data_IF_685535686633
#
_entry.id   IF_685535686633
#
_cell.length_a   1.000
_cell.length_b   1.000
_cell.length_c   1.000
_cell.angle_alpha   90.00
_cell.angle_beta   90.00
_cell.angle_gamma   90.00
#
_symmetry.space_group_name_H-M   'P 1'
#
loop_
_entity.id
_entity.type
_entity.pdbx_description
1 polymer ?
#
# COMPACT_ATOMS: atom_id res chain seq x y z
N UNK A 1 -16.71 -9.03 -9.42
CA UNK A 1 -17.17 -7.29 -8.39
C UNK A 1 -16.47 -6.40 -9.40
N UNK A 2 -16.98 -5.29 -9.45
CA UNK A 2 -16.30 -3.71 -9.71
C UNK A 2 -15.28 -2.99 -8.64
N UNK A 3 -14.10 -3.23 -8.77
CA UNK A 3 -13.47 -2.20 -7.62
C UNK A 3 -12.64 -1.17 -8.86
N UNK A 4 -13.02 -0.21 -8.13
CA UNK A 4 -12.38 1.26 -8.62
C UNK A 4 -10.91 1.26 -7.12
N UNK A 5 -9.59 1.38 -8.17
CA UNK A 5 -8.56 1.58 -7.74
C UNK A 5 -7.95 2.71 -7.72
N UNK A 6 -7.36 3.17 -6.70
CA UNK A 6 -6.68 4.17 -6.46
C UNK A 6 -5.71 4.77 -5.20
N UNK A 7 -4.23 5.27 -5.22
CA UNK A 7 -3.66 5.35 -4.54
C UNK A 7 -2.62 6.64 -4.81
N UNK A 8 -1.71 6.71 -4.15
CA UNK A 8 -0.67 8.02 -3.95
C UNK A 8 -1.57 9.04 -4.66
N UNK A 9 -2.46 9.64 -3.84
CA UNK A 9 -3.48 10.91 -4.48
C UNK A 9 -2.61 12.24 -4.04
N UNK A 10 -1.65 12.16 -2.71
CA UNK A 10 -0.97 12.83 -1.99
C UNK A 10 -2.11 14.36 -1.71
N UNK A 11 -2.83 14.29 -1.61
CA UNK A 11 -3.89 15.33 -1.41
C UNK A 11 -2.88 16.21 -0.03
N UNK A 12 -2.47 16.02 0.56
CA UNK A 12 -1.63 16.90 1.35
C UNK A 12 -0.92 18.16 0.94
N UNK A 13 -0.50 17.76 -0.73
CA UNK A 13 0.34 18.75 -1.22
C UNK A 13 -0.89 19.25 -2.37
N UNK A 14 -1.53 18.50 -3.38
CA UNK A 14 -2.31 18.79 -4.09
C UNK A 14 -4.12 18.32 -3.82
N UNK A 15 -4.61 19.17 -3.91
CA UNK A 15 -6.60 18.84 -4.02
C UNK A 15 -6.87 18.27 -5.30
N UNK A 16 -8.04 17.16 -5.37
CA UNK A 16 -8.30 16.10 -6.37
C UNK A 16 -9.40 16.08 -5.75
N UNK A 17 -10.58 15.80 -6.86
CA UNK A 17 -12.15 15.43 -6.62
C UNK A 17 -11.74 14.16 -7.65
N UNK A 18 -12.69 12.95 -7.37
CA UNK A 18 -12.31 12.20 -8.33
C UNK A 18 -13.68 12.14 -9.48
N UNK A 19 -14.07 11.47 -10.55
CA UNK A 19 -14.98 12.21 -11.62
C UNK A 19 -15.72 10.87 -11.01
N UNK A 20 -17.04 10.81 -11.08
CA UNK A 20 -18.51 10.15 -10.84
C UNK A 20 -17.66 9.00 -11.78
N UNK A 21 -18.05 8.11 -11.30
CA UNK A 21 -17.81 6.34 -11.06
C UNK A 21 -18.76 5.34 -10.42
N UNK A 22 -19.20 4.74 -11.34
CA UNK A 22 -20.07 3.40 -10.46
C UNK A 22 -18.73 2.29 -9.94
N UNK A 23 -19.06 1.77 -9.34
CA UNK A 23 -18.11 0.67 -8.57
C UNK A 23 -18.96 0.27 -7.32
N UNK A 24 -18.44 -1.33 -7.15
CA UNK A 24 -19.37 -1.72 -6.09
C UNK A 24 -18.31 -1.62 -4.26
N UNK A 25 -16.74 -1.59 -4.87
CA UNK A 25 -16.07 -1.32 -3.59
C UNK A 25 -14.91 0.09 -4.28
N UNK A 26 -14.83 0.87 -3.60
CA UNK A 26 -13.39 1.96 -4.06
C UNK A 26 -12.39 1.56 -2.94
N UNK A 27 -11.02 0.64 -3.56
CA UNK A 27 -9.88 0.78 -3.23
C UNK A 27 -8.94 1.73 -2.99
N UNK A 28 -8.32 2.45 -1.92
CA UNK A 28 -7.39 3.05 -1.79
C UNK A 28 -6.39 2.50 -1.38
N UNK A 29 -5.11 2.48 -2.09
CA UNK A 29 -4.10 1.53 -1.23
C UNK A 29 -2.69 2.68 -1.37
N UNK A 30 -3.04 3.46 -0.24
CA UNK A 30 -1.86 3.98 0.32
C UNK A 30 -1.58 5.53 0.07
N UNK A 31 -1.05 6.36 0.89
CA UNK A 31 -0.55 7.61 0.02
C UNK A 31 -1.84 8.68 -0.16
N UNK A 32 -2.94 8.64 0.32
CA UNK A 32 -4.18 9.12 -0.01
C UNK A 32 -3.87 11.10 0.66
N UNK A 33 -3.38 10.79 1.86
CA UNK A 33 -3.47 11.82 2.55
C UNK A 33 -2.86 12.03 4.01
N UNK A 34 -1.86 12.78 4.45
CA UNK A 34 -1.36 13.01 5.69
C UNK A 34 -2.70 12.99 6.95
N UNK A 35 -2.05 11.86 7.91
CA UNK A 35 -2.48 10.99 9.05
C UNK A 35 -4.13 10.82 8.71
N UNK A 36 -5.03 11.17 9.26
CA UNK A 36 -6.25 10.87 9.29
C UNK A 36 -7.41 11.55 8.15
N UNK A 37 -6.42 12.33 7.74
CA UNK A 37 -7.32 13.94 6.24
C UNK A 37 -7.66 12.75 5.39
N UNK A 38 -7.48 11.79 5.10
CA UNK A 38 -7.65 10.50 4.11
C UNK A 38 -8.85 10.00 4.28
N UNK A 39 -9.35 9.13 5.53
CA UNK A 39 -10.00 9.00 5.95
C UNK A 39 -11.37 9.67 5.75
N UNK A 40 -11.44 11.37 5.79
CA UNK A 40 -12.12 11.88 6.16
C UNK A 40 -12.64 12.43 5.04
N UNK A 41 -12.03 12.40 4.03
CA UNK A 41 -11.52 12.96 2.41
C UNK A 41 -12.67 12.01 1.49
N UNK A 42 -12.41 10.13 2.04
CA UNK A 42 -12.50 8.90 1.11
C UNK A 42 -14.14 9.03 1.28
N UNK A 43 -14.48 9.32 2.82
CA UNK A 43 -16.05 9.18 3.56
C UNK A 43 -16.56 10.14 2.96
N UNK A 44 -16.17 11.77 2.47
CA UNK A 44 -17.01 12.78 1.49
C UNK A 44 -17.05 12.83 0.10
N UNK A 45 -16.10 11.54 -0.34
CA UNK A 45 -16.01 11.60 -2.23
C UNK A 45 -17.09 10.77 -2.67
N UNK A 46 -16.63 9.15 -1.57
CA UNK A 46 -17.79 7.95 -1.88
C UNK A 46 -18.58 7.87 -0.61
N UNK A 47 -19.63 8.69 -0.45
CA UNK A 47 -20.61 8.49 0.59
C UNK A 47 -21.62 7.25 0.71
N UNK A 48 -21.99 6.94 -0.34
CA UNK A 48 -22.50 5.70 -0.29
C UNK A 48 -22.31 4.12 -0.68
N UNK A 49 -20.52 4.22 -1.20
CA UNK A 49 -19.51 3.20 -1.57
C UNK A 49 -19.21 2.74 -0.49
N UNK A 50 -19.18 1.25 -0.06
CA UNK A 50 -17.91 0.61 0.69
C UNK A 50 -16.58 0.91 0.56
N UNK A 51 -15.42 1.71 1.20
CA UNK A 51 -14.34 2.06 0.86
C UNK A 51 -13.34 1.32 1.80
N UNK A 52 -12.28 0.71 1.10
CA UNK A 52 -10.89 -0.16 1.55
C UNK A 52 -10.24 0.98 1.57
N UNK A 53 -9.34 1.21 2.90
CA UNK A 53 -8.35 2.27 2.27
C UNK A 53 -6.85 1.15 3.40
N UNK A 54 -6.13 1.23 2.76
CA UNK A 54 -4.77 0.77 3.26
C UNK A 54 -3.48 1.96 3.21
N UNK A 55 -3.24 2.55 4.50
CA UNK A 55 -2.46 3.32 4.49
C UNK A 55 -0.96 3.00 3.93
N UNK A 56 -0.50 3.76 3.42
CA UNK A 56 0.92 4.28 3.34
C UNK A 56 2.14 5.02 3.81
N UNK A 57 3.17 5.25 3.61
CA UNK A 57 4.46 6.28 4.34
C UNK A 57 3.84 7.54 4.57
N UNK A 58 3.04 7.90 4.14
CA UNK A 58 2.38 9.45 3.90
C UNK A 58 1.90 9.51 5.01
N UNK A 59 1.13 8.62 5.00
CA UNK A 59 -0.01 8.95 6.77
C UNK A 59 0.90 8.82 8.02
N UNK A 60 1.87 8.34 7.85
CA UNK A 60 3.16 8.84 9.00
C UNK A 60 3.67 9.76 9.00
N UNK A 61 3.69 10.57 8.22
CA UNK A 61 4.95 12.00 8.16
C UNK A 61 4.40 12.50 9.53
N UNK A 62 5.55 13.08 9.92
CA UNK A 62 5.88 13.85 11.10
C UNK A 62 5.22 13.50 12.31
N UNK A 63 4.70 12.39 12.30
CA UNK A 63 3.76 11.82 13.58
C UNK A 63 4.59 10.55 13.86
N UNK A 64 3.90 9.42 14.93
CA UNK A 64 4.44 8.53 15.62
C UNK A 64 3.08 7.34 15.11
N UNK A 65 4.24 6.55 14.36
CA UNK A 65 3.56 5.43 13.64
C UNK A 65 2.39 4.96 14.23
N UNK A 66 2.42 4.40 15.75
CA UNK A 66 1.65 3.57 16.17
C UNK A 66 0.32 4.47 16.62
N UNK A 67 0.63 5.95 17.29
CA UNK A 67 -0.01 6.83 17.59
C UNK A 67 -1.44 7.24 16.28
N UNK A 68 -0.48 7.47 15.25
CA UNK A 68 -1.28 7.73 13.98
C UNK A 68 -2.18 6.04 13.09
N UNK A 69 -1.60 5.05 14.04
CA UNK A 69 -2.50 4.28 13.52
C UNK A 69 -3.75 3.58 14.19
N UNK A 70 -3.77 4.15 15.59
CA UNK A 70 -4.64 3.78 16.29
C UNK A 70 -5.57 5.42 16.32
N UNK A 71 -4.96 6.43 15.56
CA UNK A 71 -6.09 7.25 15.25
C UNK A 71 -6.72 7.57 13.90
N UNK A 72 -6.43 6.55 12.59
CA UNK A 72 -6.76 6.13 11.60
C UNK A 72 -7.49 4.94 12.16
N UNK A 73 -7.68 4.09 12.37
CA UNK A 73 -8.55 2.67 12.93
C UNK A 73 -9.94 3.39 14.02
N UNK A 74 -9.36 4.72 14.40
CA UNK A 74 -10.61 5.72 15.08
C UNK A 74 -11.49 6.03 14.67
N UNK A 75 -11.09 7.09 13.41
CA UNK A 75 -11.55 7.63 12.58
C UNK A 75 -12.32 6.68 11.62
N UNK A 76 -11.43 5.99 10.94
CA UNK A 76 -12.41 4.91 9.67
C UNK A 76 -13.27 4.44 10.39
N UNK A 77 -13.38 3.65 11.57
CA UNK A 77 -15.07 2.90 12.37
C UNK A 77 -16.17 4.22 12.49
N UNK A 78 -15.58 5.74 13.00
CA UNK A 78 -16.21 6.59 13.13
C UNK A 78 -17.32 6.95 11.72
N UNK A 79 -16.69 6.71 10.48
CA UNK A 79 -16.75 7.41 9.14
C UNK A 79 -17.85 6.14 8.08
N UNK A 80 -16.90 4.90 8.74
CA UNK A 80 -17.69 3.69 7.92
C UNK A 80 -16.73 3.48 6.54
N UNK A 81 -15.67 3.40 7.32
CA UNK A 81 -14.37 3.21 5.91
C UNK A 81 -13.87 1.92 7.29
N UNK A 82 -13.59 0.86 5.65
CA UNK A 82 -12.42 -0.31 6.09
C UNK A 82 -11.40 -0.03 5.99
N UNK A 83 -10.70 0.61 6.75
CA UNK A 83 -9.01 0.74 7.32
C UNK A 83 -8.73 -1.11 7.33
N UNK A 84 -7.48 -1.32 6.91
CA UNK A 84 -7.10 -2.72 6.10
C UNK A 84 -5.27 -2.33 6.77
N UNK A 85 -4.63 -2.98 7.83
CA UNK A 85 -3.08 -2.98 8.14
C UNK A 85 -3.07 -4.01 9.01
N UNK A 86 -2.75 -5.15 8.37
CA UNK A 86 -2.75 -6.36 8.83
C UNK A 86 -4.31 -6.92 9.47
N UNK A 87 -5.29 -6.15 8.38
CA UNK A 87 -6.89 -6.46 8.48
C UNK A 87 -7.48 -7.03 7.68
N UNK A 88 -8.94 -8.00 7.84
CA UNK A 88 -9.26 -8.78 6.90
C UNK A 88 -10.97 -7.91 6.45
N UNK A 89 -11.38 -8.14 5.05
CA UNK A 89 -12.20 -7.44 4.99
C UNK A 89 -13.28 -8.48 3.93
N UNK A 90 -14.55 -8.53 4.67
CA UNK A 90 -15.27 -9.67 3.94
C UNK A 90 -16.60 -8.74 3.22
N UNK A 91 -16.45 -8.96 1.79
CA UNK A 91 -18.11 -7.78 1.46
C UNK A 91 -18.49 -8.85 -0.09
N UNK A 92 -19.58 -8.97 -0.32
CA UNK A 92 -20.22 -9.87 -1.69
C UNK A 92 -19.35 -10.47 -2.02
N UNK A 93 -18.64 -11.75 -1.36
CA UNK A 93 -18.27 -13.02 -1.13
C UNK A 93 -16.64 -12.61 -1.76
N UNK A 94 -16.32 -11.50 -1.62
CA UNK A 94 -14.67 -11.08 -1.80
C UNK A 94 -14.00 -10.97 -0.43
N UNK A 95 -13.39 -11.55 -0.45
CA UNK A 95 -11.93 -11.37 0.55
C UNK A 95 -11.09 -10.52 0.19
N UNK A 96 -10.90 -9.22 1.15
CA UNK A 96 -9.76 -8.42 1.16
C UNK A 96 -8.98 -8.47 2.38
N UNK A 97 -7.39 -8.59 1.95
CA UNK A 97 -6.52 -8.99 3.12
C UNK A 97 -5.77 -7.51 2.89
N UNK A 98 -5.50 -6.14 3.48
CA UNK A 98 -4.61 -5.03 3.34
C UNK A 98 -3.68 -5.26 4.36
N UNK A 99 -2.66 -4.52 3.79
CA UNK A 99 -1.18 -3.74 4.50
C UNK A 99 -0.62 -2.90 4.42
N UNK A 100 0.03 -2.06 5.23
CA UNK A 100 0.75 -0.88 4.65
C UNK A 100 2.28 -1.87 3.97
N UNK A 101 2.44 -2.98 4.71
CA UNK A 101 3.64 -4.13 4.47
C UNK A 101 4.88 -3.57 4.43
N UNK A 102 5.19 -2.46 4.44
CA UNK A 102 6.64 -1.71 4.29
C UNK A 102 7.57 -3.24 3.47
N UNK A 103 8.70 -3.15 3.92
CA UNK A 103 9.55 -4.10 3.12
C UNK A 103 10.41 -4.84 3.97
N UNK A 104 11.14 -5.80 3.53
CA UNK A 104 12.14 -6.82 4.19
C UNK A 104 13.94 -6.92 3.90
N UNK A 105 13.85 -5.30 2.61
CA UNK A 105 15.33 -5.06 2.37
C UNK A 105 16.20 -6.13 1.45
N UNK A 106 15.57 -7.18 1.94
CA UNK A 106 15.59 -8.65 0.87
C UNK A 106 16.08 -8.69 -0.86
N UNK A 107 15.11 -7.55 -1.50
CA UNK A 107 15.29 -7.53 -2.77
C UNK A 107 16.16 -7.92 -3.71
N UNK A 108 17.52 -7.78 -3.47
CA UNK A 108 18.64 -7.67 -4.17
C UNK A 108 19.56 -8.46 -3.53
N UNK A 109 19.04 -9.38 -2.12
CA UNK A 109 19.79 -10.41 -1.46
C UNK A 109 19.72 -10.43 0.11
N UNK A 110 19.61 -11.60 0.70
CA UNK A 110 18.89 -11.75 1.98
C UNK A 110 20.48 -12.16 3.25
N UNK A 111 21.64 -11.99 2.59
CA UNK A 111 22.48 -12.08 3.33
C UNK A 111 22.72 -11.45 4.43
N UNK A 112 23.45 -11.12 5.60
CA UNK A 112 23.57 -10.05 6.59
C UNK A 112 24.15 -8.68 5.81
N UNK A 113 25.18 -8.70 5.00
CA UNK A 113 25.60 -8.06 4.46
C UNK A 113 25.11 -7.26 3.85
N UNK A 114 24.09 -7.73 2.89
CA UNK A 114 23.60 -7.45 1.44
C UNK A 114 22.18 -6.78 2.14
N UNK A 115 21.82 -7.12 3.21
CA UNK A 115 20.64 -6.24 4.04
C UNK A 115 21.25 -5.34 4.74
N UNK A 116 22.04 -5.01 5.49
CA UNK A 116 22.87 -3.70 5.95
C UNK A 116 23.00 -2.66 5.22
N UNK A 117 23.78 -3.20 3.47
CA UNK A 117 23.90 -1.95 2.73
C UNK A 117 22.69 -1.66 2.66
N UNK A 118 21.31 -2.33 2.12
CA UNK A 118 20.30 -2.24 1.79
C UNK A 118 19.60 -0.78 2.58
N UNK A 119 19.35 -1.22 4.17
CA UNK A 119 18.70 -0.92 4.92
C UNK A 119 19.73 0.86 4.97
N UNK A 120 20.98 0.58 5.10
CA UNK A 120 22.10 1.89 4.98
C UNK A 120 21.37 2.75 4.16
N UNK A 121 21.42 2.61 3.04
CA UNK A 121 21.02 3.10 1.54
C UNK A 121 19.58 3.52 2.11
N UNK A 122 18.44 2.64 2.26
CA UNK A 122 17.18 3.49 2.70
C UNK A 122 17.25 4.20 3.52
N UNK A 123 18.01 4.22 5.25
CA UNK A 123 18.06 4.88 6.32
C UNK A 123 18.91 6.42 5.37
N UNK A 124 19.46 6.88 4.63
CA UNK A 124 19.99 8.07 4.29
C UNK A 124 19.05 8.35 3.11
N UNK A 125 18.78 7.32 2.38
CA UNK A 125 17.93 7.96 1.07
C UNK A 125 16.64 8.32 0.99
N UNK A 126 15.66 7.72 1.95
CA UNK A 126 14.70 7.56 2.07
C UNK A 126 14.18 9.10 3.17
N UNK A 127 12.96 9.47 2.59
CA UNK A 127 12.50 10.32 3.95
C UNK A 127 11.53 9.73 4.88
N UNK A 128 11.25 8.74 4.55
CA UNK A 128 10.07 8.10 5.81
C UNK A 128 10.96 7.98 7.15
N UNK A 129 12.45 7.54 6.97
CA UNK A 129 13.65 7.22 8.02
C UNK A 129 13.95 8.43 8.84
N UNK A 130 13.28 9.98 8.15
CA UNK A 130 14.24 10.95 8.66
C UNK A 130 13.04 12.11 9.28
N UNK A 131 11.33 11.83 8.47
CA UNK A 131 10.16 12.42 9.50
C UNK A 131 9.47 11.80 10.38
N UNK A 132 9.19 10.18 9.87
CA UNK A 132 8.56 9.25 10.34
C UNK A 132 8.81 8.85 12.04
N UNK A 133 8.01 9.05 13.35
CA UNK A 133 8.72 8.96 14.81
C UNK A 133 8.21 7.35 14.69
N UNK A 134 9.17 6.87 15.45
CA UNK A 134 8.67 5.24 16.40
C UNK A 134 8.89 5.28 17.59
N UNK A 135 9.28 6.19 18.45
CA UNK A 135 8.75 6.68 19.84
C UNK A 135 9.01 8.39 19.59
N UNK A 136 9.13 8.41 21.45
CA UNK A 136 9.05 9.96 21.41
C UNK A 136 10.62 10.98 21.35
N UNK A 137 11.96 10.16 21.60
CA UNK A 137 12.71 10.68 20.93
C UNK A 137 13.61 9.93 19.61
N UNK A 138 12.40 8.51 19.18
CA UNK A 138 13.10 7.86 17.99
C UNK A 138 12.29 8.12 16.91
N UNK A 139 13.73 8.28 15.61
CA UNK A 139 12.63 8.29 14.14
C UNK A 139 12.46 6.68 13.81
N UNK A 140 11.35 6.41 13.04
CA UNK A 140 11.86 5.23 12.45
C UNK A 140 13.06 4.48 11.84
N UNK A 141 13.05 3.46 11.99
CA UNK A 141 14.18 2.94 11.28
C UNK A 141 14.31 1.63 10.26
N UNK A 142 14.89 1.53 9.31
CA UNK A 142 14.73 0.47 8.65
C UNK A 142 14.42 -1.19 9.35
N UNK A 143 15.20 -1.03 10.20
CA UNK A 143 14.92 -2.71 11.16
C UNK A 143 13.55 -2.54 11.41
N UNK A 144 12.75 -1.47 12.14
CA UNK A 144 11.82 -1.45 12.38
C UNK A 144 10.42 -1.74 11.29
N UNK A 145 10.76 -1.21 10.08
CA UNK A 145 9.75 -1.22 8.82
C UNK A 145 9.93 -2.52 8.92
N UNK A 146 11.13 -3.58 8.88
CA UNK A 146 11.74 -4.74 8.66
C UNK A 146 10.92 -5.35 9.49
N UNK A 147 10.61 -5.59 10.44
CA UNK A 147 9.65 -5.93 11.68
C UNK A 147 8.74 -5.86 11.76
N UNK A 148 8.02 -4.84 11.38
CA UNK A 148 6.89 -5.08 10.71
C UNK A 148 6.59 -5.85 9.62
N UNK A 149 7.39 -5.83 8.30
CA UNK A 149 7.15 -6.19 7.02
C UNK A 149 7.30 -7.61 7.34
N UNK A 150 7.58 -8.33 8.62
CA UNK A 150 7.73 -9.68 8.17
C UNK A 150 6.87 -10.20 9.32
N UNK A 151 5.98 -9.20 10.09
CA UNK A 151 4.71 -9.94 10.92
C UNK A 151 3.58 -9.61 9.86
N UNK A 152 3.60 -8.63 8.96
CA UNK A 152 2.43 -8.54 8.05
C UNK A 152 2.64 -9.73 7.13
N UNK A 153 3.84 -10.15 6.44
CA UNK A 153 3.66 -11.24 5.59
C UNK A 153 3.44 -12.44 6.08
N UNK A 154 3.53 -12.87 7.49
CA UNK A 154 3.77 -14.15 8.26
C UNK A 154 2.00 -13.58 8.60
N UNK A 155 1.46 -12.95 8.79
CA UNK A 155 -0.19 -12.92 8.72
C UNK A 155 -0.47 -12.86 7.74
N UNK A 156 -0.08 -12.23 6.50
CA UNK A 156 -0.40 -12.83 5.14
C UNK A 156 -0.77 -14.27 4.90
N UNK A 157 0.52 -14.68 4.97
CA UNK A 157 0.53 -16.06 4.82
C UNK A 157 -0.26 -16.76 5.75
N UNK A 158 -0.22 -17.08 6.43
CA UNK A 158 -1.34 -17.19 7.46
C UNK A 158 -2.61 -16.81 6.92
N UNK A 159 -3.37 -16.34 6.85
CA UNK A 159 -4.53 -15.76 6.05
C UNK A 159 -4.86 -16.10 4.90
N UNK A 160 -4.07 -16.57 3.97
CA UNK A 160 -3.73 -17.38 2.75
C UNK A 160 -4.14 -19.39 2.91
N UNK A 161 -3.52 -19.30 3.54
CA UNK A 161 -4.03 -20.95 3.82
C UNK A 161 -5.45 -20.91 4.95
N UNK A 162 -5.92 -20.34 5.06
CA UNK A 162 -7.39 -20.26 5.33
C UNK A 162 -8.13 -20.55 4.09
N UNK A 163 -8.77 -21.84 4.33
CA UNK A 163 -9.84 -21.76 2.90
C UNK A 163 -10.99 -21.05 2.75
N UNK A 164 -11.38 -20.26 1.64
CA UNK A 164 -12.02 -19.27 1.45
C UNK A 164 -12.95 -19.87 0.26
N UNK A 165 -13.82 -19.71 0.09
CA UNK A 165 -14.91 -20.27 -0.79
C UNK A 165 -15.37 -19.00 -1.54
N UNK A 166 -14.30 -18.19 -2.23
CA UNK A 166 -14.42 -17.10 -3.53
C UNK A 166 -13.15 -16.38 -3.49
N UNK A 167 -12.65 -15.48 -4.39
CA UNK A 167 -11.56 -15.10 -5.20
C UNK A 167 -11.03 -13.77 -3.81
N UNK A 168 -9.92 -13.99 -3.23
CA UNK A 168 -9.02 -12.93 -2.75
C UNK A 168 -8.24 -12.10 -3.28
N UNK A 169 -8.63 -10.94 -2.52
CA UNK A 169 -7.83 -9.59 -3.11
C UNK A 169 -6.74 -9.50 -2.23
N UNK A 170 -5.65 -9.30 -2.40
CA UNK A 170 -4.73 -8.56 -1.48
C UNK A 170 -4.41 -6.91 -1.93
N UNK A 171 -4.00 -6.16 -1.24
CA UNK A 171 -4.02 -4.77 -1.02
C UNK A 171 -2.80 -4.37 -0.15
N UNK A 172 -1.81 -4.01 -0.85
CA UNK A 172 -0.65 -3.49 -0.07
C UNK A 172 0.03 -1.85 -0.71
N UNK A 173 0.48 -1.55 0.23
CA UNK A 173 1.11 0.05 0.09
C UNK A 173 2.21 -0.49 -0.62
N UNK A 174 3.14 -0.64 -0.31
CA UNK A 174 4.81 -1.08 -1.47
C UNK A 174 4.52 -2.20 -1.88
N UNK A 175 5.41 -2.17 -2.58
CA UNK A 175 5.44 -3.20 -3.89
C UNK A 175 5.67 -4.80 -3.68
N UNK A 176 4.99 -5.11 -4.03
CA UNK A 176 4.98 -6.62 -3.60
C UNK A 176 6.05 -7.98 -4.07
N UNK A 177 6.81 -7.43 -5.48
CA UNK A 177 6.92 -8.05 -6.54
C UNK A 177 7.80 -7.05 -7.23
N UNK A 178 8.89 -7.93 -7.94
CA UNK A 178 10.27 -6.76 -8.90
C UNK A 178 9.68 -6.50 -9.76
N UNK A 179 8.75 -7.30 -10.63
CA UNK A 179 8.33 -6.61 -11.86
C UNK A 179 7.02 -5.11 -11.44
N UNK A 180 6.75 -4.89 -10.12
CA UNK A 180 6.37 -3.47 -9.95
C UNK A 180 7.56 -2.56 -10.14
N UNK A 181 8.73 -2.41 -10.44
CA UNK A 181 9.72 -1.40 -10.26
C UNK A 181 9.82 -1.58 -12.11
N UNK A 182 8.91 -0.09 -12.41
CA UNK A 182 9.05 0.93 -13.25
C UNK A 182 10.72 0.60 -14.13
N UNK A 183 11.06 -0.11 -15.44
CA UNK A 183 12.35 0.25 -15.81
C UNK A 183 13.13 0.86 -15.41
N UNK A 184 13.26 2.51 -15.78
CA UNK A 184 13.42 3.51 -15.18
C UNK A 184 14.29 3.33 -13.89
N UNK A 185 14.06 2.44 -12.82
CA UNK A 185 14.85 2.07 -11.71
C UNK A 185 15.12 1.13 -11.48
N UNK A 186 15.86 0.23 -13.00
CA UNK A 186 16.33 -1.00 -12.65
C UNK A 186 17.72 -0.77 -11.98
N UNK A 187 17.76 -1.66 -10.90
CA UNK A 187 18.98 -1.64 -10.18
C UNK A 187 19.15 -0.25 -9.41
N UNK A 188 18.31 0.27 -9.17
CA UNK A 188 18.60 1.66 -8.53
C UNK A 188 18.61 0.75 -6.96
N UNK A 189 19.71 1.43 -6.05
CA UNK A 189 20.08 0.91 -4.64
C UNK A 189 19.22 0.81 -4.02
N UNK A 190 18.06 2.21 -3.73
CA UNK A 190 16.35 2.26 -3.27
C UNK A 190 15.68 1.53 -3.06
N UNK A 191 15.72 0.69 -4.24
CA UNK A 191 14.70 -0.54 -4.42
C UNK A 191 14.61 -1.09 -3.20
N UNK A 192 14.85 -1.88 -3.02
CA UNK A 192 14.71 -2.45 -1.70
C UNK A 192 14.01 -1.76 -0.41
N UNK A 193 14.03 -0.61 -0.37
CA UNK A 193 12.93 0.20 0.69
C UNK A 193 11.65 0.20 -0.55
N UNK A 194 11.38 0.15 -1.09
CA UNK A 194 10.06 0.09 -1.94
C UNK A 194 9.53 -0.90 -2.29
N UNK A 195 10.25 -2.00 -2.28
CA UNK A 195 9.67 -3.27 -3.00
C UNK A 195 10.23 -4.37 -2.86
N UNK A 196 9.53 -5.35 -2.30
CA UNK A 196 10.17 -6.78 -1.70
C UNK A 196 10.00 -8.11 -2.81
N UNK A 197 10.70 -9.17 -2.97
CA UNK A 197 10.15 -10.22 -4.36
C UNK A 197 9.32 -11.04 -2.88
N UNK A 198 7.89 -11.21 -2.90
CA UNK A 198 6.59 -11.85 -2.56
C UNK A 198 6.30 -12.80 -3.77
N UNK A 199 7.16 -13.43 -4.40
CA UNK A 199 6.75 -14.05 -5.54
C UNK A 199 6.03 -15.42 -5.02
N UNK A 200 6.39 -16.12 -3.64
CA UNK A 200 5.77 -17.11 -3.27
C UNK A 200 3.87 -16.63 -2.59
N UNK A 201 3.83 -15.67 -2.42
CA UNK A 201 2.18 -14.78 -1.93
C UNK A 201 1.73 -14.42 -3.09
N UNK A 202 2.47 -14.06 -4.16
CA UNK A 202 1.44 -13.52 -5.60
C UNK A 202 1.52 -14.30 -6.55
N UNK A 203 0.71 -15.63 -5.89
CA UNK A 203 -0.09 -16.66 -6.48
C UNK A 203 -1.36 -16.97 -5.89
N UNK A 204 -2.03 -18.14 -6.58
CA UNK A 204 -3.37 -18.78 -6.06
C UNK A 204 -3.13 -18.81 -4.74
N UNK A 205 -3.98 -18.60 -3.72
CA UNK A 205 -5.26 -18.51 -3.82
C UNK A 205 -5.66 -16.65 -3.76
N UNK A 206 -4.32 -15.91 -4.29
CA UNK A 206 -4.46 -14.73 -4.67
C UNK A 206 -5.30 -14.46 -6.04
N UNK A 207 -6.84 -13.59 -6.23
CA UNK A 207 -6.71 -13.47 -7.90
C UNK A 207 -6.56 -12.28 -7.98
N UNK A 208 -6.25 -11.05 -7.10
CA UNK A 208 -5.97 -9.66 -7.57
C UNK A 208 -4.98 -9.39 -6.36
N UNK A 209 -3.86 -8.43 -6.85
CA UNK A 209 -3.26 -7.80 -5.94
C UNK A 209 -3.03 -6.56 -6.34
N UNK A 210 -3.52 -5.33 -5.27
CA UNK A 210 -3.04 -3.92 -5.85
C UNK A 210 -2.44 -3.26 -4.79
N UNK A 211 -1.42 -2.68 -5.30
CA UNK A 211 -0.56 -2.12 -4.67
C UNK A 211 -0.35 -0.27 -4.97
N UNK A 212 0.34 0.37 -4.41
CA UNK A 212 0.78 2.02 -4.70
C UNK A 212 2.18 1.97 -4.78
N UNK A 213 2.82 3.66 -4.36
CA UNK A 213 4.01 3.86 -3.37
C UNK A 213 5.04 4.32 -4.93
N UNK A 214 4.81 3.18 -6.71
CA UNK A 214 5.94 3.48 -7.58
C UNK A 214 5.55 4.38 -8.26
N UNK A 215 4.72 5.21 -7.76
CA UNK A 215 3.82 6.29 -9.09
C UNK A 215 3.94 6.65 -10.94
N UNK A 216 3.75 4.99 -10.99
CA UNK A 216 3.60 4.17 -11.60
C UNK A 216 2.62 3.09 -12.44
N UNK A 217 1.84 3.71 -13.32
CA UNK A 217 0.67 2.65 -13.86
C UNK A 217 1.22 1.26 -13.62
N UNK A 218 1.00 0.08 -13.47
CA UNK A 218 1.25 -1.13 -13.16
C UNK A 218 0.21 -2.31 -13.62
N UNK A 219 0.14 -2.50 -14.65
CA UNK A 219 -0.78 -4.05 -14.50
C UNK A 219 0.03 -5.16 -14.96
N UNK A 220 0.01 -6.08 -14.52
CA UNK A 220 0.76 -7.58 -15.46
C UNK A 220 -0.15 -8.59 -14.62
N UNK A 221 0.22 -9.80 -14.62
CA UNK A 221 -0.05 -11.51 -14.19
C UNK A 221 1.26 -11.62 -14.26
N UNK A 222 1.55 -12.68 -12.79
CA UNK A 222 2.52 -13.52 -12.12
C UNK A 222 1.94 -14.75 -11.40
N UNK A 223 2.55 -15.73 -12.02
CA UNK A 223 1.65 -17.08 -11.20
C UNK A 223 0.61 -17.00 -11.13
N UNK A 224 -0.47 -16.48 -11.82
CA UNK A 224 -1.78 -16.73 -12.56
C UNK A 224 -2.71 -15.21 -11.31
N UNK A 225 -1.84 -14.11 -10.87
CA UNK A 225 -2.38 -13.33 -10.48
C UNK A 225 -2.08 -12.12 -10.94
N UNK A 226 -3.21 -11.34 -10.83
CA UNK A 226 -3.40 -10.16 -11.46
C UNK A 226 -2.42 -8.94 -10.46
N UNK A 227 -1.29 -8.32 -10.55
CA UNK A 227 -0.89 -7.38 -10.11
C UNK A 227 -1.27 -5.78 -10.75
N UNK A 228 -2.23 -5.05 -9.86
CA UNK A 228 -2.79 -3.50 -10.64
C UNK A 228 -1.74 -2.38 -9.22
N UNK A 229 -1.08 -1.44 -10.32
CA UNK A 229 -1.40 -0.14 -9.35
C UNK A 229 -1.43 1.12 -10.09
N UNK A 230 -2.38 2.11 -9.73
CA UNK A 230 -3.01 3.33 -10.52
C UNK A 230 -2.53 4.58 -9.93
N UNK A 231 -1.19 4.87 -9.61
CA UNK A 231 -0.81 6.28 -8.55
C UNK A 231 -1.15 7.08 -9.24
N UNK A 232 -1.63 8.21 -8.48
CA UNK A 232 -1.92 10.01 -9.00
C UNK A 232 -0.40 10.10 -9.55
N UNK A 233 0.68 9.83 -8.56
CA UNK A 233 2.19 10.61 -8.01
C UNK A 233 1.73 12.15 -7.37
N UNK A 234 3.13 12.90 -7.38
CA UNK A 234 3.66 13.60 -6.88
C UNK A 234 3.10 14.91 -7.92
N UNK A 235 1.59 15.62 -7.76
CA UNK A 235 1.76 17.24 -8.47
C UNK A 235 2.82 18.39 -7.49
N UNK A 236 3.35 19.51 -8.37
CA UNK A 236 3.66 19.37 -9.93
C UNK A 236 4.47 18.91 -10.09
N UNK A 237 5.76 18.27 -9.00
CA UNK A 237 6.70 17.87 -9.40
C UNK A 237 6.98 16.76 -10.27
N UNK A 238 6.37 15.51 -9.92
CA UNK A 238 6.25 13.92 -10.88
C UNK A 238 5.16 13.29 -10.87
N UNK A 239 4.06 13.79 -11.48
CA UNK A 239 2.72 13.38 -11.94
C UNK A 239 2.97 12.46 -12.20
N UNK A 240 2.08 11.12 -12.43
CA UNK A 240 2.11 9.88 -13.04
C UNK A 240 0.85 10.43 -14.32
N UNK A 241 1.06 10.69 -15.53
CA UNK A 241 0.95 10.50 -16.68
C UNK A 241 -0.13 9.55 -17.20
N UNK A 242 -0.05 8.48 -16.99
CA UNK A 242 -0.89 7.48 -17.34
C UNK A 242 -1.78 6.73 -15.68
N UNK A 243 -1.79 7.62 -14.74
CA UNK A 243 -2.94 7.94 -13.84
C UNK A 243 -4.52 7.51 -14.60
N UNK A 244 -4.84 6.85 -14.18
CA UNK A 244 -6.77 6.51 -14.63
C UNK A 244 -7.45 6.89 -13.63
N UNK A 245 -7.95 8.60 -13.19
CA UNK A 245 -9.41 8.14 -12.45
C UNK A 245 -10.61 7.43 -12.33
N UNK A 246 -10.79 6.78 -13.25
CA UNK A 246 -11.78 5.72 -13.92
C UNK A 246 -11.71 4.63 -14.13
N UNK A 247 -10.34 3.86 -13.58
CA UNK A 247 -9.89 2.47 -13.00
C UNK A 247 -10.83 1.59 -12.79
N UNK A 248 -11.48 0.71 -13.43
CA UNK A 248 -11.95 0.02 -12.40
C UNK A 248 -11.75 -1.60 -13.09
N UNK A 249 -11.05 -2.25 -12.30
CA UNK A 249 -10.93 -3.70 -12.06
C UNK A 249 -11.56 -4.57 -11.77
N UNK A 250 -12.34 -5.94 -12.41
CA UNK A 250 -13.00 -6.96 -11.93
C UNK A 250 -12.07 -8.21 -11.54
N UNK A 251 -12.89 -8.76 -10.41
CA UNK A 251 -12.80 -9.99 -9.58
C UNK A 251 -13.85 -10.96 -9.61
#
# INVERSE_FOLDING_TARGET
MKIRVLSDLHLEFFDWTPPPLEADVVVLAGDIHAGVLGIAWARRQFPAAAVIYVPGNHEFYSARLQDVLVALRKEARRLGVHLLDGDEFLVDGVRFLGATLWTDFALYGSTPAALDRAMTDAQFGMTDYRVIKYGDKELLRPEHAREIHLEQVQWLETKLTEVFDGPTVVITHHLPHWQSIHPRFDGDRLNPGFASNLARLVRAPVALWIHGHTHESIDYVVNGTRVVCNPRGYLPMEPNPTFDPRLVVEV
#
